data_IF_326613251506
#
_entry.id   IF_326613251506
#
_cell.length_a   1.000
_cell.length_b   1.000
_cell.length_c   1.000
_cell.angle_alpha   90.00
_cell.angle_beta   90.00
_cell.angle_gamma   90.00
#
_symmetry.space_group_name_H-M   'P 1'
#
loop_
_entity.id
_entity.type
_entity.pdbx_description
1 polymer ?
#
# COMPACT_ATOMS: atom_id res chain seq x y z
N UNK A 1 8.50 -26.71 -82.93
CA UNK A 1 9.08 -27.40 -81.64
C UNK A 1 9.75 -26.58 -81.21
N UNK A 2 10.08 -26.30 -79.86
CA UNK A 2 11.32 -25.39 -79.18
C UNK A 2 12.22 -26.04 -79.50
N UNK A 3 13.37 -25.00 -80.04
CA UNK A 3 14.70 -25.56 -80.51
C UNK A 3 15.54 -25.79 -79.37
N UNK A 4 15.13 -25.33 -77.89
CA UNK A 4 15.73 -25.92 -76.62
C UNK A 4 14.43 -26.61 -76.17
N UNK A 5 14.57 -28.05 -74.98
CA UNK A 5 13.76 -28.39 -74.51
C UNK A 5 14.47 -29.94 -73.87
N UNK A 6 13.95 -30.67 -72.69
CA UNK A 6 14.53 -31.55 -71.88
C UNK A 6 13.71 -32.31 -71.34
N UNK A 7 14.52 -34.11 -71.49
CA UNK A 7 14.24 -34.69 -71.75
C UNK A 7 14.44 -35.79 -70.24
N UNK A 8 13.73 -36.78 -69.63
CA UNK A 8 14.24 -37.82 -68.52
C UNK A 8 14.44 -38.52 -69.02
N UNK A 9 15.53 -39.24 -68.68
CA UNK A 9 16.59 -40.13 -69.14
C UNK A 9 15.59 -41.83 -68.65
N UNK A 10 15.91 -42.94 -69.24
CA UNK A 10 15.29 -44.20 -69.25
C UNK A 10 15.76 -44.12 -67.58
N UNK A 11 16.35 -44.04 -66.92
CA UNK A 11 16.94 -44.29 -65.58
C UNK A 11 16.37 -43.08 -64.69
N UNK A 12 16.28 -42.14 -64.99
CA UNK A 12 15.32 -41.09 -64.37
C UNK A 12 14.20 -41.57 -64.23
N UNK A 13 13.09 -41.80 -65.14
CA UNK A 13 11.97 -42.43 -65.71
C UNK A 13 11.71 -43.48 -64.13
N UNK A 14 12.90 -44.78 -64.54
CA UNK A 14 12.59 -45.78 -63.61
C UNK A 14 12.98 -45.23 -62.06
N UNK A 15 13.95 -44.30 -61.91
CA UNK A 15 14.15 -44.09 -60.16
C UNK A 15 12.73 -42.92 -59.84
N UNK A 16 12.52 -42.04 -60.58
CA UNK A 16 10.99 -41.23 -60.13
C UNK A 16 10.03 -42.13 -60.39
N UNK A 17 9.38 -43.34 -60.66
CA UNK A 17 9.07 -44.73 -61.01
C UNK A 17 9.00 -45.16 -59.53
N UNK A 18 10.09 -45.78 -59.25
CA UNK A 18 10.40 -46.31 -57.53
C UNK A 18 10.34 -45.00 -56.31
N UNK A 19 10.52 -43.93 -57.13
CA UNK A 19 10.16 -43.44 -55.82
C UNK A 19 8.93 -42.84 -55.84
N UNK A 20 7.83 -42.98 -56.44
CA UNK A 20 6.39 -43.20 -56.22
C UNK A 20 5.80 -44.43 -55.82
N UNK A 21 6.21 -45.69 -55.76
CA UNK A 21 5.99 -46.99 -55.63
C UNK A 21 6.75 -46.53 -53.96
N UNK A 22 7.46 -46.36 -53.94
CA UNK A 22 7.93 -46.09 -52.31
C UNK A 22 7.73 -44.94 -51.39
N UNK A 23 6.66 -44.28 -51.71
CA UNK A 23 6.55 -43.23 -51.29
C UNK A 23 8.28 -41.99 -50.91
N UNK A 24 9.25 -42.64 -51.75
CA UNK A 24 10.26 -41.88 -51.11
C UNK A 24 11.26 -41.09 -51.63
N UNK A 25 12.17 -39.42 -51.16
CA UNK A 25 12.18 -38.51 -51.76
C UNK A 25 13.30 -38.87 -52.98
N UNK A 26 13.41 -38.28 -54.45
CA UNK A 26 14.47 -38.27 -55.38
C UNK A 26 15.72 -37.18 -54.55
N UNK A 27 16.79 -37.77 -54.21
CA UNK A 27 17.57 -36.79 -53.80
C UNK A 27 18.45 -36.31 -54.92
N UNK A 28 17.76 -35.00 -55.24
CA UNK A 28 18.34 -34.10 -56.73
C UNK A 28 19.57 -33.41 -55.99
N UNK A 29 20.72 -33.74 -56.04
CA UNK A 29 21.99 -33.02 -55.49
C UNK A 29 22.65 -31.86 -56.16
N UNK A 30 22.91 -32.37 -57.36
CA UNK A 30 23.37 -30.96 -58.56
C UNK A 30 22.90 -30.55 -59.47
N UNK A 31 23.26 -29.39 -60.28
CA UNK A 31 23.11 -29.39 -61.70
C UNK A 31 24.41 -29.66 -62.23
N UNK A 32 24.60 -30.40 -63.24
CA UNK A 32 25.73 -30.68 -64.97
C UNK A 32 25.52 -29.91 -65.74
N UNK A 33 26.45 -28.96 -66.18
CA UNK A 33 26.78 -28.36 -67.30
C UNK A 33 27.81 -28.73 -68.44
N UNK A 34 27.30 -28.98 -69.24
CA UNK A 34 27.75 -29.73 -70.53
C UNK A 34 27.96 -28.65 -71.24
N UNK A 35 29.42 -28.42 -72.89
CA UNK A 35 29.61 -27.83 -73.66
C UNK A 35 29.02 -28.43 -74.55
N UNK A 36 28.27 -29.46 -74.67
CA UNK A 36 27.80 -30.37 -75.95
C UNK A 36 28.83 -30.68 -76.86
N UNK A 37 30.30 -30.90 -76.69
CA UNK A 37 31.45 -31.09 -77.68
C UNK A 37 31.65 -30.06 -78.75
N UNK A 38 30.84 -28.46 -78.34
CA UNK A 38 30.70 -27.78 -78.99
C UNK A 38 30.08 -28.08 -80.50
N UNK A 39 28.50 -28.76 -79.80
CA UNK A 39 27.28 -28.24 -80.68
C UNK A 39 26.36 -28.38 -79.41
N UNK A 40 25.08 -28.42 -80.01
CA UNK A 40 24.13 -28.28 -79.21
C UNK A 40 23.34 -29.74 -79.34
N UNK A 41 23.72 -30.38 -78.03
CA UNK A 41 23.36 -31.70 -78.22
C UNK A 41 21.93 -32.07 -78.41
N UNK A 42 21.12 -33.00 -79.38
CA UNK A 42 19.52 -33.08 -79.29
C UNK A 42 19.22 -34.49 -78.00
N UNK A 43 18.69 -33.28 -77.13
CA UNK A 43 17.98 -34.45 -75.96
C UNK A 43 17.50 -35.68 -76.38
N UNK A 44 17.73 -36.68 -75.53
CA UNK A 44 17.20 -38.35 -75.84
C UNK A 44 17.33 -39.19 -74.63
N UNK A 45 16.34 -39.55 -74.41
CA UNK A 45 15.90 -40.76 -73.15
C UNK A 45 16.91 -41.72 -72.87
N UNK A 46 17.86 -42.33 -73.84
CA UNK A 46 18.62 -43.28 -73.56
C UNK A 46 20.07 -43.12 -72.78
N UNK A 47 20.15 -41.51 -72.72
CA UNK A 47 21.48 -40.99 -72.62
C UNK A 47 21.76 -41.34 -70.54
N UNK A 48 22.98 -41.76 -70.18
CA UNK A 48 23.42 -41.99 -68.65
C UNK A 48 24.23 -40.81 -68.61
N UNK A 49 24.64 -40.03 -69.33
CA UNK A 49 25.49 -38.54 -69.25
C UNK A 49 25.63 -38.07 -70.25
N UNK A 50 26.31 -36.40 -70.09
CA UNK A 50 26.21 -35.21 -70.32
C UNK A 50 26.89 -35.75 -72.03
N UNK A 51 27.27 -35.11 -73.01
CA UNK A 51 27.96 -35.35 -74.25
C UNK A 51 29.06 -34.76 -73.71
N UNK A 52 29.14 -34.01 -72.96
CA UNK A 52 30.38 -33.70 -72.27
C UNK A 52 30.25 -32.80 -71.17
N UNK A 53 30.18 -32.65 -69.93
CA UNK A 53 30.49 -32.36 -68.82
C UNK A 53 31.14 -31.57 -68.17
N UNK A 54 31.27 -30.16 -68.69
CA UNK A 54 32.72 -29.42 -68.10
C UNK A 54 32.23 -28.63 -66.89
N UNK A 55 31.29 -28.56 -66.37
CA UNK A 55 31.06 -28.27 -64.50
C UNK A 55 29.82 -28.87 -63.71
N UNK A 56 29.58 -29.06 -62.54
CA UNK A 56 28.79 -28.97 -61.79
C UNK A 56 28.77 -28.56 -60.75
N UNK A 57 27.57 -28.05 -60.04
CA UNK A 57 27.06 -27.44 -59.26
C UNK A 57 26.16 -27.83 -58.09
N UNK A 58 26.25 -27.68 -56.92
CA UNK A 58 25.47 -27.77 -55.97
C UNK A 58 23.45 -27.43 -56.23
N UNK A 59 22.83 -27.82 -55.92
CA UNK A 59 21.40 -27.48 -56.09
C UNK A 59 21.16 -26.53 -55.04
N UNK A 60 21.10 -25.03 -55.17
CA UNK A 60 20.78 -23.93 -54.03
C UNK A 60 19.57 -24.49 -53.56
N UNK A 61 18.15 -24.33 -54.52
CA UNK A 61 16.53 -24.66 -54.36
C UNK A 61 16.12 -25.25 -55.24
N UNK A 62 15.14 -25.90 -55.04
CA UNK A 62 14.15 -26.51 -55.83
C UNK A 62 12.28 -26.18 -55.10
N UNK A 63 11.87 -25.97 -56.44
CA UNK A 63 10.60 -26.09 -55.88
C UNK A 63 9.55 -25.96 -57.03
N UNK A 64 8.44 -26.70 -56.75
CA UNK A 64 7.16 -26.63 -57.85
C UNK A 64 7.24 -25.49 -58.42
N UNK A 65 6.67 -25.98 -60.01
CA UNK A 65 6.67 -24.71 -60.66
C UNK A 65 5.33 -23.92 -60.30
N UNK A 66 4.90 -22.53 -59.75
CA UNK A 66 4.07 -21.99 -59.21
C UNK A 66 2.79 -22.06 -59.99
N UNK A 67 2.48 -22.60 -61.48
CA UNK A 67 1.45 -22.28 -62.40
C UNK A 67 1.45 -23.22 -62.83
N UNK A 68 2.19 -24.53 -62.95
CA UNK A 68 2.16 -25.67 -64.17
C UNK A 68 2.45 -26.96 -63.20
N UNK A 69 1.71 -27.52 -62.94
CA UNK A 69 1.44 -28.88 -62.08
C UNK A 69 2.34 -29.58 -62.72
N UNK A 70 2.98 -30.78 -62.06
CA UNK A 70 4.16 -31.54 -62.25
C UNK A 70 5.39 -30.97 -62.77
N UNK A 71 5.54 -29.85 -62.65
CA UNK A 71 6.38 -28.94 -63.21
C UNK A 71 7.78 -28.40 -61.99
N UNK A 72 9.05 -29.12 -61.59
CA UNK A 72 9.84 -28.46 -60.75
C UNK A 72 10.31 -27.81 -61.26
N UNK A 73 10.98 -26.59 -60.34
CA UNK A 73 12.20 -25.60 -60.90
C UNK A 73 13.03 -25.71 -60.00
N UNK A 74 14.71 -26.46 -60.78
CA UNK A 74 15.52 -26.49 -59.83
C UNK A 74 16.64 -25.18 -59.82
N UNK A 75 17.11 -24.57 -59.14
CA UNK A 75 17.60 -23.31 -58.89
C UNK A 75 19.54 -23.92 -58.73
N UNK A 76 20.30 -23.21 -59.03
CA UNK A 76 21.62 -23.37 -58.55
C UNK A 76 22.21 -21.70 -59.05
N UNK A 77 23.35 -21.42 -58.21
CA UNK A 77 24.39 -20.65 -58.12
C UNK A 77 26.05 -20.77 -58.99
N UNK A 78 26.20 -20.51 -60.07
CA UNK A 78 27.70 -20.70 -60.48
C UNK A 78 28.30 -19.16 -59.49
N UNK A 79 29.26 -19.40 -58.63
CA UNK A 79 30.38 -18.16 -58.34
C UNK A 79 30.74 -17.64 -59.63
N UNK A 80 30.90 -16.71 -59.12
CA UNK A 80 31.93 -15.80 -60.08
C UNK A 80 33.06 -16.54 -60.50
N UNK A 81 34.09 -16.54 -59.65
CA UNK A 81 35.09 -16.93 -59.91
C UNK A 81 35.38 -18.35 -60.88
N UNK A 82 33.94 -19.39 -61.00
CA UNK A 82 33.94 -20.68 -61.76
C UNK A 82 33.41 -20.11 -63.46
N UNK A 83 34.01 -20.08 -64.20
CA UNK A 83 33.64 -20.26 -65.76
C UNK A 83 34.77 -20.87 -66.64
N UNK A 84 34.47 -19.93 -67.66
CA UNK A 84 35.89 -20.43 -69.06
C UNK A 84 34.79 -21.59 -69.36
N UNK A 85 34.02 -22.03 -70.30
CA UNK A 85 33.42 -23.25 -70.50
C UNK A 85 31.50 -22.52 -71.33
N UNK A 86 31.52 -23.18 -72.63
CA UNK A 86 30.45 -23.26 -72.81
C UNK A 86 29.57 -23.73 -72.45
N UNK A 87 28.26 -23.03 -71.85
CA UNK A 87 26.93 -24.44 -71.90
C UNK A 87 26.00 -24.22 -72.92
N UNK A 88 25.27 -25.90 -73.41
CA UNK A 88 24.52 -26.40 -74.82
C UNK A 88 24.27 -26.75 -73.79
N UNK A 89 24.16 -27.55 -73.02
CA UNK A 89 23.38 -28.91 -72.13
C UNK A 89 23.27 -28.48 -70.02
N UNK A 90 22.30 -29.15 -70.24
CA UNK A 90 22.00 -28.82 -68.79
C UNK A 90 21.65 -30.85 -67.95
N UNK A 91 22.04 -31.03 -67.27
CA UNK A 91 21.99 -32.12 -66.48
C UNK A 91 21.61 -32.14 -64.73
N UNK A 92 20.50 -32.99 -64.33
CA UNK A 92 19.80 -33.39 -63.36
C UNK A 92 20.38 -34.19 -62.22
N UNK A 93 21.26 -34.46 -61.64
CA UNK A 93 21.71 -34.91 -60.85
C UNK A 93 20.98 -35.72 -59.57
N UNK A 94 20.56 -36.96 -59.53
CA UNK A 94 20.13 -37.56 -58.45
C UNK A 94 20.74 -38.98 -57.86
N UNK A 95 21.26 -38.82 -56.65
CA UNK A 95 21.70 -39.66 -56.00
C UNK A 95 22.94 -40.10 -57.08
N UNK A 96 23.75 -39.44 -57.80
CA UNK A 96 25.04 -39.44 -58.42
C UNK A 96 24.66 -39.64 -60.07
N UNK A 97 23.52 -40.05 -60.44
CA UNK A 97 22.84 -40.52 -61.46
C UNK A 97 22.27 -39.58 -62.46
N UNK A 98 22.38 -39.33 -63.32
CA UNK A 98 21.73 -38.33 -64.88
C UNK A 98 20.51 -38.49 -64.44
N UNK A 99 19.19 -37.68 -64.13
CA UNK A 99 18.00 -38.39 -64.43
C UNK A 99 17.14 -37.63 -65.10
N UNK A 100 17.94 -36.68 -65.87
CA UNK A 100 16.94 -35.69 -66.51
C UNK A 100 18.08 -35.17 -67.50
N UNK A 101 18.10 -34.33 -68.77
CA UNK A 101 18.93 -33.71 -69.38
C UNK A 101 18.17 -32.83 -70.25
N UNK A 102 18.64 -31.42 -70.84
CA UNK A 102 17.93 -30.88 -71.86
C UNK A 102 19.09 -30.06 -72.67
N UNK A 103 19.08 -29.39 -73.75
CA UNK A 103 19.42 -28.89 -74.02
C UNK A 103 19.66 -26.92 -74.00
N UNK A 104 20.71 -26.84 -74.21
CA UNK A 104 20.27 -25.00 -74.06
C UNK A 104 21.17 -24.18 -75.29
N UNK A 105 20.68 -22.96 -75.23
CA UNK A 105 20.97 -21.70 -75.98
C UNK A 105 22.82 -21.60 -75.88
N UNK A 106 23.54 -21.39 -76.66
CA UNK A 106 24.81 -21.69 -76.42
C UNK A 106 25.34 -20.58 -75.74
N UNK A 107 25.67 -20.49 -74.41
CA UNK A 107 25.96 -19.57 -73.29
C UNK A 107 27.50 -19.92 -72.69
N UNK A 108 28.35 -19.22 -72.89
CA UNK A 108 29.50 -18.63 -72.18
C UNK A 108 29.48 -18.18 -70.64
N UNK A 109 29.64 -18.94 -70.18
CA UNK A 109 30.06 -18.48 -68.59
C UNK A 109 31.69 -18.23 -68.38
N UNK A 110 31.56 -16.64 -68.36
CA UNK A 110 32.96 -16.23 -67.67
C UNK A 110 33.25 -16.02 -66.36
N UNK A 111 34.84 -16.78 -65.88
CA UNK A 111 35.15 -16.94 -65.02
C UNK A 111 35.87 -15.56 -64.82
N UNK A 112 35.07 -14.95 -63.70
CA UNK A 112 35.45 -13.30 -63.07
C UNK A 112 36.11 -13.61 -61.53
N UNK A 113 37.33 -13.53 -61.16
CA UNK A 113 37.35 -13.98 -59.81
C UNK A 113 37.71 -12.88 -58.80
N UNK A 114 37.60 -11.39 -59.98
CA UNK A 114 37.56 -10.11 -58.62
C UNK A 114 35.91 -9.84 -58.76
N UNK A 115 34.90 -10.49 -59.45
CA UNK A 115 34.02 -10.32 -59.83
C UNK A 115 32.84 -10.35 -58.42
N UNK A 116 32.20 -9.79 -58.93
CA UNK A 116 30.74 -9.88 -57.88
C UNK A 116 29.70 -10.21 -58.42
N UNK A 117 29.52 -10.55 -59.80
CA UNK A 117 28.29 -11.10 -60.63
C UNK A 117 28.33 -12.28 -60.58
N UNK A 118 27.29 -13.30 -59.62
CA UNK A 118 26.44 -14.70 -59.55
C UNK A 118 25.76 -15.02 -60.61
N UNK A 119 26.07 -16.06 -61.86
CA UNK A 119 24.86 -16.74 -62.42
C UNK A 119 23.85 -17.26 -61.57
N UNK A 120 22.97 -16.99 -61.34
CA UNK A 120 21.74 -17.85 -61.27
C UNK A 120 20.91 -18.45 -62.28
N UNK A 121 20.70 -19.90 -62.68
CA UNK A 121 20.53 -20.59 -63.72
C UNK A 121 19.17 -20.77 -62.90
N UNK A 122 17.90 -21.39 -63.67
CA UNK A 122 17.13 -22.04 -63.47
C UNK A 122 16.61 -23.44 -64.41
N UNK A 123 16.04 -24.64 -64.23
CA UNK A 123 16.33 -25.68 -65.22
C UNK A 123 14.82 -26.10 -64.46
N UNK A 124 14.02 -26.09 -65.30
CA UNK A 124 12.51 -26.32 -65.56
C UNK A 124 11.88 -28.23 -66.02
N UNK A 125 11.78 -28.96 -65.25
CA UNK A 125 11.63 -30.34 -65.48
C UNK A 125 9.91 -30.46 -65.33
N UNK A 126 9.42 -31.01 -66.00
CA UNK A 126 8.33 -32.03 -65.82
C UNK A 126 8.35 -33.46 -65.03
N UNK A 127 7.87 -33.55 -64.15
CA UNK A 127 7.66 -35.23 -63.52
C UNK A 127 6.47 -35.52 -63.49
N UNK A 128 6.12 -36.57 -63.74
CA UNK A 128 5.19 -37.47 -64.10
C UNK A 128 4.14 -37.54 -63.52
N UNK A 129 4.15 -37.05 -61.67
CA UNK A 129 3.35 -37.03 -60.60
C UNK A 129 4.03 -36.09 -59.72
N UNK A 130 3.94 -34.53 -59.74
CA UNK A 130 4.28 -33.58 -58.28
C UNK A 130 3.59 -34.10 -57.61
N UNK A 131 3.06 -34.82 -56.53
CA UNK A 131 2.73 -35.26 -55.41
C UNK A 131 3.99 -35.49 -54.67
N UNK A 132 4.63 -36.68 -55.62
CA UNK A 132 5.34 -38.27 -54.87
C UNK A 132 6.63 -36.84 -54.36
N UNK A 133 6.85 -36.32 -55.07
CA UNK A 133 8.08 -35.55 -55.15
C UNK A 133 7.68 -34.45 -53.89
N UNK A 134 8.06 -34.57 -52.78
CA UNK A 134 7.69 -33.85 -51.56
C UNK A 134 8.82 -33.79 -50.89
N UNK A 135 9.49 -32.35 -51.74
CA UNK A 135 10.70 -31.82 -51.55
C UNK A 135 11.24 -31.25 -50.12
N UNK A 136 11.77 -31.79 -49.55
CA UNK A 136 11.94 -30.73 -48.17
C UNK A 136 13.68 -30.05 -47.96
N UNK A 137 13.29 -28.67 -47.97
CA UNK A 137 14.63 -28.12 -47.95
C UNK A 137 15.11 -28.13 -46.87
N UNK A 138 16.51 -28.41 -47.60
CA UNK A 138 17.47 -28.27 -46.26
C UNK A 138 17.97 -26.62 -45.81
N UNK A 139 17.57 -26.41 -44.99
CA UNK A 139 17.62 -24.67 -44.35
C UNK A 139 18.61 -24.74 -44.04
N UNK A 140 19.66 -25.37 -44.12
CA UNK A 140 20.85 -25.43 -43.33
C UNK A 140 21.83 -23.75 -44.40
N UNK A 141 21.09 -23.65 -45.55
CA UNK A 141 22.10 -22.57 -46.47
C UNK A 141 20.88 -21.58 -47.53
N UNK A 142 20.06 -20.82 -46.51
CA UNK A 142 19.14 -20.07 -47.28
C UNK A 142 20.13 -18.74 -46.63
N UNK A 143 19.92 -18.10 -47.87
CA UNK A 143 20.45 -16.54 -49.04
C UNK A 143 19.26 -15.40 -48.52
N UNK A 144 18.70 -15.15 -47.67
CA UNK A 144 18.05 -14.07 -47.57
C UNK A 144 17.96 -12.71 -48.47
N UNK A 145 16.83 -12.83 -49.64
CA UNK A 145 16.62 -12.04 -50.48
C UNK A 145 16.65 -10.35 -49.48
N UNK A 146 17.54 -9.32 -50.61
CA UNK A 146 17.44 -8.39 -49.69
C UNK A 146 16.35 -6.98 -49.66
N UNK A 147 14.72 -8.08 -50.09
CA UNK A 147 13.35 -7.27 -49.58
C UNK A 147 13.32 -7.77 -48.35
N UNK A 148 13.46 -9.32 -47.97
CA UNK A 148 13.41 -9.50 -46.75
C UNK A 148 14.44 -9.08 -45.20
N UNK A 149 15.47 -8.79 -46.17
CA UNK A 149 16.52 -7.92 -45.30
C UNK A 149 15.70 -6.99 -44.43
N UNK A 150 15.38 -6.21 -45.68
CA UNK A 150 15.17 -4.81 -45.24
C UNK A 150 13.65 -5.11 -44.72
N UNK A 151 12.92 -5.41 -44.63
CA UNK A 151 11.76 -5.59 -44.49
C UNK A 151 11.68 -5.65 -42.66
N UNK A 152 12.80 -6.85 -42.53
CA UNK A 152 12.68 -7.59 -41.42
C UNK A 152 13.88 -7.29 -40.18
N UNK A 153 14.72 -6.30 -41.33
CA UNK A 153 16.04 -5.99 -39.96
C UNK A 153 16.03 -4.83 -39.98
N UNK A 154 15.97 -4.02 -38.89
CA UNK A 154 16.31 -2.65 -38.72
C UNK A 154 17.87 -2.38 -38.49
N UNK A 155 18.82 -1.33 -38.69
CA UNK A 155 19.86 -1.18 -38.56
C UNK A 155 19.51 0.13 -38.02
N UNK A 156 21.00 -0.61 -37.19
CA UNK A 156 21.63 0.13 -35.65
C UNK A 156 21.34 1.80 -36.19
N UNK A 157 21.90 2.42 -37.13
CA UNK A 157 21.40 3.38 -37.45
C UNK A 157 19.65 4.34 -37.45
N UNK A 158 19.16 3.43 -37.24
CA UNK A 158 17.48 3.52 -37.52
C UNK A 158 16.91 3.67 -36.15
N UNK A 159 17.67 3.03 -35.24
CA UNK A 159 17.16 2.90 -33.72
C UNK A 159 17.15 4.46 -33.10
N UNK A 160 15.48 5.15 -32.64
CA UNK A 160 15.34 5.87 -32.30
C UNK A 160 16.28 5.92 -30.74
N UNK A 161 17.17 7.47 -30.68
CA UNK A 161 17.51 8.19 -29.98
C UNK A 161 17.11 9.49 -29.37
N UNK A 162 16.22 9.72 -29.17
CA UNK A 162 15.52 11.11 -29.37
C UNK A 162 14.19 10.59 -28.37
N UNK A 163 13.38 11.84 -28.06
CA UNK A 163 12.28 11.63 -26.75
C UNK A 163 11.61 12.36 -27.96
N UNK A 164 11.91 12.38 -28.90
CA UNK A 164 10.50 13.60 -29.42
C UNK A 164 9.71 13.15 -30.15
N UNK A 165 10.01 11.79 -31.21
CA UNK A 165 9.32 10.83 -32.47
C UNK A 165 8.53 10.41 -31.87
N UNK A 166 7.08 9.83 -32.68
CA UNK A 166 6.04 8.79 -31.89
C UNK A 166 5.99 8.22 -33.46
N UNK A 167 7.18 7.72 -33.76
CA UNK A 167 7.46 6.49 -35.03
C UNK A 167 6.59 5.45 -34.78
N UNK A 168 5.94 4.69 -34.92
CA UNK A 168 5.31 3.50 -34.57
C UNK A 168 6.34 2.47 -35.08
N UNK A 169 6.91 2.75 -35.86
CA UNK A 169 7.78 1.57 -36.88
C UNK A 169 9.21 1.31 -36.62
N UNK A 170 9.67 2.41 -35.26
CA UNK A 170 11.09 2.15 -34.97
C UNK A 170 10.98 1.70 -32.96
N UNK A 171 12.20 0.84 -33.17
CA UNK A 171 12.07 0.40 -32.02
C UNK A 171 12.66 1.51 -30.84
N UNK A 172 12.95 1.34 -29.85
CA UNK A 172 13.53 2.61 -28.79
C UNK A 172 14.72 2.21 -28.36
N UNK A 173 16.15 2.87 -28.07
CA UNK A 173 17.28 2.62 -28.22
C UNK A 173 17.21 1.96 -26.44
N UNK A 174 18.06 1.16 -26.13
CA UNK A 174 18.93 0.63 -25.03
C UNK A 174 18.43 1.91 -23.98
N UNK A 175 19.93 2.84 -24.52
CA UNK A 175 20.14 4.00 -23.51
C UNK A 175 18.27 5.09 -23.47
N UNK A 176 17.71 5.17 -23.97
CA UNK A 176 16.35 5.76 -23.96
C UNK A 176 15.57 4.51 -23.56
N UNK A 177 15.58 3.66 -23.20
CA UNK A 177 14.45 2.28 -22.27
C UNK A 177 14.77 2.82 -21.04
N UNK A 178 15.80 3.12 -20.66
CA UNK A 178 16.66 2.84 -19.34
C UNK A 178 16.42 4.68 -19.05
N UNK A 179 16.36 5.91 -19.95
CA UNK A 179 16.34 6.81 -19.17
C UNK A 179 14.77 7.04 -19.07
N UNK A 180 13.94 6.03 -20.02
CA UNK A 180 12.50 6.14 -20.01
C UNK A 180 12.12 5.52 -18.50
N UNK A 181 12.82 4.59 -17.99
CA UNK A 181 12.51 3.52 -16.99
C UNK A 181 12.81 4.94 -15.90
N UNK A 182 13.90 5.38 -16.01
CA UNK A 182 14.42 6.02 -14.66
C UNK A 182 13.47 7.31 -14.86
N UNK A 183 13.02 7.95 -15.66
CA UNK A 183 12.02 9.33 -16.02
C UNK A 183 10.66 8.99 -15.58
N UNK A 184 10.16 7.53 -15.23
CA UNK A 184 9.01 7.90 -15.28
C UNK A 184 8.42 8.37 -14.17
N UNK A 185 8.12 9.35 -13.94
CA UNK A 185 7.44 9.77 -12.53
C UNK A 185 7.01 8.89 -12.11
N UNK A 186 6.86 8.58 -10.85
CA UNK A 186 6.46 7.44 -10.04
C UNK A 186 5.05 8.03 -10.26
N UNK A 187 4.42 6.53 -10.96
CA UNK A 187 2.84 6.69 -11.40
C UNK A 187 2.25 5.63 -9.78
N UNK A 188 3.33 4.92 -9.23
CA UNK A 188 2.48 4.89 -7.72
C UNK A 188 3.07 5.99 -6.82
N UNK A 189 1.99 6.52 -6.12
CA UNK A 189 2.43 7.79 -5.74
C UNK A 189 3.26 7.54 -4.18
N UNK A 190 4.02 6.94 -4.12
CA UNK A 190 4.72 6.61 -2.83
C UNK A 190 6.38 6.73 -3.64
N UNK A 191 7.04 7.86 -3.13
CA UNK A 191 8.09 8.07 -2.75
C UNK A 191 9.42 7.14 -2.41
N UNK A 192 10.28 6.69 -3.01
CA UNK A 192 10.86 5.69 -2.54
C UNK A 192 12.31 6.02 -1.87
N UNK A 193 12.73 7.63 -1.97
CA UNK A 193 13.57 8.25 -1.59
C UNK A 193 13.53 9.80 -0.97
N UNK A 194 14.71 9.80 -0.40
CA UNK A 194 14.25 10.94 0.95
C UNK A 194 14.35 12.44 -0.16
N UNK A 195 12.91 13.01 -0.03
CA UNK A 195 12.58 14.32 -0.41
C UNK A 195 11.44 14.68 -0.03
N UNK A 196 11.15 16.06 -0.05
CA UNK A 196 10.20 16.59 -0.18
C UNK A 196 8.93 16.33 -1.51
N UNK A 197 7.99 15.98 -1.40
CA UNK A 197 7.34 15.15 -2.52
C UNK A 197 5.75 16.00 -2.76
N UNK A 198 5.58 16.50 -3.94
CA UNK A 198 3.96 16.89 -3.70
C UNK A 198 3.06 15.94 -4.65
N UNK A 199 2.09 15.22 -4.11
CA UNK A 199 1.17 14.29 -5.16
C UNK A 199 -0.44 14.75 -5.15
N UNK A 200 -0.62 14.48 -6.07
CA UNK A 200 -2.72 13.95 -6.42
C UNK A 200 -3.01 13.21 -6.56
N UNK A 201 -4.27 13.14 -6.01
CA UNK A 201 -4.91 11.84 -5.58
C UNK A 201 -4.55 10.47 -5.89
N UNK A 202 -3.74 10.05 -4.66
CA UNK A 202 -3.41 8.99 -4.43
C UNK A 202 -4.75 7.56 -4.43
N UNK A 203 -5.61 8.27 -4.73
CA UNK A 203 -6.49 7.04 -4.58
C UNK A 203 -7.83 7.82 -5.78
N UNK A 204 -7.65 7.28 -6.80
CA UNK A 204 -8.68 6.73 -7.83
C UNK A 204 -9.13 8.35 -8.17
N UNK A 205 -8.50 9.24 -8.24
CA UNK A 205 -9.08 10.54 -8.93
C UNK A 205 -9.92 11.27 -8.15
N UNK A 206 -10.00 11.09 -6.49
CA UNK A 206 -10.68 11.88 -5.28
C UNK A 206 -9.98 12.24 -4.17
N UNK A 207 -8.68 12.11 -4.33
CA UNK A 207 -7.98 12.62 -3.44
C UNK A 207 -7.21 13.96 -3.51
N UNK A 208 -6.92 14.52 -1.72
CA UNK A 208 -6.65 15.71 -1.62
C UNK A 208 -5.38 15.90 -2.01
N UNK A 209 -4.51 16.95 -1.73
CA UNK A 209 -2.98 17.25 -2.23
C UNK A 209 -2.13 16.60 -1.66
N UNK A 210 -1.47 15.64 -1.56
CA UNK A 210 -0.15 15.04 -0.47
C UNK A 210 0.92 16.21 -0.31
N UNK A 211 1.10 16.24 0.65
CA UNK A 211 2.75 16.95 1.10
C UNK A 211 3.22 15.91 1.98
N UNK A 212 4.35 14.93 1.56
CA UNK A 212 5.16 13.95 2.33
C UNK A 212 6.61 14.69 2.01
N UNK A 213 6.71 14.29 3.19
CA UNK A 213 8.38 14.48 3.62
C UNK A 213 8.80 12.83 3.79
N UNK A 214 9.52 12.09 3.28
CA UNK A 214 10.05 10.62 3.28
C UNK A 214 11.31 10.75 4.14
N UNK A 215 11.01 10.66 5.07
CA UNK A 215 12.74 10.95 5.61
C UNK A 215 14.05 10.26 5.62
N UNK A 216 13.82 8.92 4.79
CA UNK A 216 14.81 8.13 4.84
C UNK A 216 15.72 7.21 6.20
N UNK A 217 16.66 7.50 6.32
CA UNK A 217 17.38 6.72 7.05
C UNK A 217 17.46 8.51 8.54
N UNK A 218 17.29 9.42 7.84
CA UNK A 218 17.32 10.71 8.37
C UNK A 218 16.27 10.84 9.64
N UNK A 219 16.71 12.69 10.02
CA UNK A 219 15.91 12.99 10.72
C UNK A 219 14.31 13.23 10.16
N UNK A 220 14.68 14.26 8.68
CA UNK A 220 13.80 14.22 8.07
C UNK A 220 12.97 15.70 8.78
N UNK A 221 11.67 16.18 7.96
CA UNK A 221 10.49 17.44 8.70
C UNK A 221 10.02 18.14 7.37
N UNK A 222 9.60 18.81 8.14
CA UNK A 222 8.99 20.29 7.31
C UNK A 222 9.26 21.77 7.69
N UNK A 223 9.65 22.60 6.71
CA UNK A 223 10.15 24.14 8.25
C UNK A 223 9.38 25.06 6.87
N UNK A 224 8.55 25.75 7.47
CA UNK A 224 7.66 26.63 6.97
C UNK A 224 8.11 28.21 7.31
N UNK A 225 8.53 28.86 6.55
CA UNK A 225 8.98 30.15 6.24
C UNK A 225 8.26 31.10 5.61
N UNK A 226 8.44 32.51 6.18
CA UNK A 226 7.76 33.85 5.61
C UNK A 226 9.31 34.69 5.70
N UNK A 227 9.18 35.19 4.70
CA UNK A 227 9.91 36.11 3.90
C UNK A 227 9.37 37.54 3.16
N UNK A 228 10.76 38.15 2.96
CA UNK A 228 10.89 39.19 2.02
C UNK A 228 11.73 39.10 1.12
N UNK A 229 11.81 40.61 -0.05
CA UNK A 229 13.29 39.53 -0.74
C UNK A 229 14.32 39.51 0.16
N UNK A 230 14.59 39.81 1.42
CA UNK A 230 15.74 40.06 2.36
C UNK A 230 16.32 39.40 3.20
N UNK A 231 14.83 38.92 3.87
CA UNK A 231 15.14 37.95 4.76
C UNK A 231 13.56 37.10 4.80
N UNK A 232 13.89 35.68 5.31
CA UNK A 232 13.37 34.64 5.66
C UNK A 232 13.40 34.32 6.88
N UNK A 233 12.15 34.43 7.51
CA UNK A 233 11.80 34.00 8.78
C UNK A 233 11.01 32.99 9.27
N UNK A 234 11.43 31.78 10.31
CA UNK A 234 11.09 30.11 10.40
C UNK A 234 9.65 30.52 11.48
N UNK A 235 8.49 30.20 10.99
CA UNK A 235 7.11 30.52 11.32
C UNK A 235 6.84 29.05 12.13
N UNK A 236 7.00 28.14 11.36
CA UNK A 236 6.55 27.09 11.86
C UNK A 236 7.55 25.65 11.30
N UNK A 237 7.57 24.25 12.34
CA UNK A 237 7.97 23.00 11.31
C UNK A 237 6.99 21.86 11.80
N UNK A 238 7.62 21.01 11.33
CA UNK A 238 7.30 19.84 11.91
C UNK A 238 8.77 18.76 11.74
N UNK A 239 9.18 18.37 13.30
CA UNK A 239 9.97 17.68 12.67
C UNK A 239 10.13 16.02 12.40
N UNK A 240 11.29 15.43 12.71
CA UNK A 240 10.87 14.25 12.20
C UNK A 240 10.69 13.26 12.97
N UNK A 241 9.84 13.31 13.94
CA UNK A 241 9.18 12.60 15.01
C UNK A 241 7.07 13.00 14.36
N UNK A 242 7.07 13.93 13.60
CA UNK A 242 5.68 14.61 13.26
C UNK A 242 5.20 15.16 13.67
N UNK A 243 5.93 15.96 14.72
CA UNK A 243 5.24 17.10 16.01
C UNK A 243 5.45 18.15 15.29
N UNK A 244 4.09 18.77 15.11
CA UNK A 244 3.67 20.27 14.39
C UNK A 244 4.29 21.46 15.65
N UNK A 245 5.22 22.36 15.08
CA UNK A 245 5.46 23.50 16.38
C UNK A 245 5.19 24.59 15.30
N UNK A 246 4.43 25.61 16.21
CA UNK A 246 4.54 26.91 15.83
C UNK A 246 5.52 27.92 16.77
N UNK A 247 5.88 28.36 16.09
CA UNK A 247 7.03 30.09 16.61
C UNK A 247 5.94 30.58 17.20
N UNK A 248 4.62 30.91 16.97
CA UNK A 248 4.33 32.22 17.24
C UNK A 248 3.34 31.66 18.18
N UNK A 249 2.33 31.04 18.36
CA UNK A 249 1.81 30.12 19.32
C UNK A 249 0.61 29.90 17.87
N UNK A 250 -0.50 29.15 18.28
CA UNK A 250 -1.74 28.62 17.64
C UNK A 250 -2.83 29.45 17.44
N UNK A 251 -3.62 30.37 16.77
CA UNK A 251 -4.77 30.84 17.05
C UNK A 251 -6.01 29.59 16.54
N UNK A 252 -6.87 29.33 17.79
CA UNK A 252 -7.55 27.89 17.70
C UNK A 252 -7.65 27.05 19.21
N UNK A 253 -8.69 26.45 19.65
CA UNK A 253 -9.06 25.92 20.52
C UNK A 253 -8.64 24.13 20.46
N UNK A 254 -7.62 23.39 21.03
CA UNK A 254 -7.41 22.63 20.84
C UNK A 254 -8.62 21.41 21.28
N UNK A 255 -8.98 20.91 20.32
CA UNK A 255 -10.09 20.11 20.24
C UNK A 255 -10.26 18.91 21.26
N UNK A 256 -9.05 18.96 22.33
CA UNK A 256 -8.84 18.01 23.59
C UNK A 256 -8.20 18.48 24.79
N UNK A 257 -8.62 20.41 24.50
CA UNK A 257 -7.67 20.80 25.76
C UNK A 257 -8.73 20.66 27.13
N UNK A 258 -8.32 19.83 28.08
CA UNK A 258 -9.01 19.05 28.91
C UNK A 258 -8.86 20.31 30.53
N UNK A 259 -7.48 20.67 30.02
CA UNK A 259 -7.16 21.53 31.08
C UNK A 259 -6.39 23.20 31.11
N UNK A 260 -6.38 24.32 31.95
CA UNK A 260 -5.67 24.59 31.97
C UNK A 260 -4.02 25.03 32.05
N UNK A 261 -3.68 25.65 31.04
CA UNK A 261 -1.75 25.73 30.60
C UNK A 261 -1.63 26.32 31.60
N UNK A 262 -2.33 26.76 32.40
CA UNK A 262 -1.66 27.57 33.76
C UNK A 262 -2.35 28.24 34.61
N UNK A 263 -2.51 26.65 35.51
CA UNK A 263 -3.77 26.82 36.90
C UNK A 263 -4.07 28.06 37.38
N UNK A 264 -4.83 27.79 37.83
CA UNK A 264 -5.69 29.41 38.69
C UNK A 264 -6.07 29.38 40.27
N UNK A 265 -5.60 30.27 40.88
CA UNK A 265 -6.24 29.92 42.42
C UNK A 265 -7.97 30.46 42.34
N UNK A 266 -9.32 29.35 42.77
CA UNK A 266 -10.29 29.94 43.15
C UNK A 266 -10.12 29.69 44.69
N UNK A 267 -10.36 30.79 45.42
CA UNK A 267 -10.38 30.84 46.75
C UNK A 267 -9.26 30.38 47.36
N UNK A 268 -8.17 30.50 46.56
CA UNK A 268 -6.85 29.96 47.18
C UNK A 268 -6.67 28.40 46.98
N UNK A 269 -7.60 27.82 46.50
CA UNK A 269 -7.43 26.58 45.87
C UNK A 269 -6.68 26.61 43.98
N UNK A 270 -5.67 26.04 44.08
CA UNK A 270 -5.27 25.66 42.87
C UNK A 270 -6.64 24.84 42.01
N UNK A 271 -6.81 25.34 40.32
CA UNK A 271 -7.65 24.79 39.54
C UNK A 271 -7.37 25.22 38.27
N UNK A 272 -7.16 23.71 37.38
CA UNK A 272 -6.67 23.66 36.48
C UNK A 272 -7.67 22.92 35.47
N UNK A 273 -8.97 22.52 35.74
CA UNK A 273 -9.68 22.02 34.91
C UNK A 273 -9.74 20.43 35.14
N UNK A 274 -8.95 20.00 35.79
CA UNK A 274 -8.43 18.66 35.74
C UNK A 274 -9.14 17.71 36.46
N UNK A 275 -9.98 18.15 37.41
CA UNK A 275 -11.10 17.12 38.62
C UNK A 275 -11.74 18.31 38.80
N UNK A 276 -12.82 18.09 39.57
CA UNK A 276 -13.97 19.12 40.54
C UNK A 276 -12.83 19.28 41.26
N UNK A 277 -13.39 20.76 41.91
CA UNK A 277 -12.73 21.64 42.61
C UNK A 277 -13.67 21.60 43.80
N UNK A 278 -13.18 21.45 45.23
CA UNK A 278 -14.08 21.30 46.72
C UNK A 278 -13.38 23.02 46.78
N UNK A 279 -14.73 24.15 47.17
CA UNK A 279 -14.47 25.23 47.19
C UNK A 279 -14.94 25.23 49.06
N UNK A 280 -14.46 25.78 50.24
CA UNK A 280 -14.34 26.09 51.52
C UNK A 280 -15.10 27.11 51.57
N UNK A 281 -16.49 27.29 51.98
CA UNK A 281 -17.62 28.88 51.80
C UNK A 281 -17.76 28.89 53.74
N UNK A 282 -16.80 30.17 54.29
CA UNK A 282 -16.67 29.82 55.85
C UNK A 282 -17.56 30.76 56.03
N UNK A 283 -18.68 30.92 55.47
CA UNK A 283 -19.47 31.86 55.78
C UNK A 283 -21.18 31.25 55.53
N UNK A 284 -21.08 29.69 56.24
CA UNK A 284 -22.11 28.86 55.65
C UNK A 284 -21.59 27.71 56.26
N UNK A 285 -23.06 27.21 57.59
CA UNK A 285 -22.40 26.22 58.20
C UNK A 285 -22.60 25.01 57.08
N UNK A 286 -21.53 23.86 57.18
CA UNK A 286 -21.77 22.79 56.68
C UNK A 286 -22.89 21.52 56.66
N UNK A 287 -23.57 20.72 55.92
CA UNK A 287 -24.55 19.61 55.62
C UNK A 287 -24.02 19.09 56.51
N UNK A 288 -22.78 18.54 56.94
CA UNK A 288 -22.48 17.80 57.93
C UNK A 288 -22.85 18.10 59.42
N UNK A 289 -23.15 19.51 59.94
CA UNK A 289 -22.62 20.04 60.48
C UNK A 289 -21.66 20.55 60.73
N UNK A 290 -21.52 21.85 62.34
CA UNK A 290 -20.30 22.54 62.30
C UNK A 290 -20.95 23.03 63.60
N UNK A 291 -19.32 23.84 64.00
CA UNK A 291 -19.91 24.35 65.87
C UNK A 291 -19.85 26.00 65.56
N UNK A 292 -20.86 26.36 66.45
CA UNK A 292 -21.07 28.07 66.34
C UNK A 292 -20.48 28.59 67.68
N UNK A 293 -19.57 29.17 67.32
CA UNK A 293 -18.75 29.85 68.35
C UNK A 293 -19.07 31.23 69.22
N UNK A 294 -20.30 31.43 68.61
CA UNK A 294 -20.83 32.70 68.99
C UNK A 294 -22.36 32.83 69.26
N UNK A 295 -22.88 34.25 69.26
CA UNK A 295 -24.28 34.16 69.99
C UNK A 295 -25.17 33.86 68.56
N UNK A 296 -26.13 32.94 68.80
CA UNK A 296 -27.13 32.99 67.44
C UNK A 296 -28.61 33.76 68.05
N UNK A 297 -28.80 34.46 66.81
CA UNK A 297 -30.61 35.00 67.19
C UNK A 297 -31.53 34.34 66.17
N UNK A 298 -32.60 33.93 66.36
CA UNK A 298 -33.23 32.77 65.75
C UNK A 298 -34.67 33.52 66.37
N UNK A 299 -35.31 34.15 64.97
CA UNK A 299 -36.50 34.82 64.69
C UNK A 299 -37.43 33.96 64.70
N UNK A 300 -37.55 32.56 64.50
CA UNK A 300 -38.20 31.29 64.32
C UNK A 300 -38.25 29.72 65.42
N UNK A 301 -38.94 29.47 65.18
CA UNK A 301 -39.04 27.90 66.23
C UNK A 301 -37.20 26.74 65.40
N UNK A 302 -37.17 26.63 67.18
CA UNK A 302 -36.18 25.49 66.47
C UNK A 302 -36.20 24.08 66.60
N UNK A 303 -36.28 23.32 65.72
CA UNK A 303 -36.87 22.07 64.99
C UNK A 303 -35.54 21.00 65.54
N UNK A 304 -35.23 20.04 66.72
CA UNK A 304 -34.21 19.25 66.44
C UNK A 304 -34.78 18.06 66.07
N UNK A 305 -34.17 17.30 64.89
CA UNK A 305 -34.74 16.36 64.25
C UNK A 305 -33.07 15.26 64.44
N UNK A 306 -33.77 14.03 64.16
CA UNK A 306 -32.55 12.85 63.87
C UNK A 306 -31.12 13.21 64.86
N UNK A 307 -31.30 13.63 66.53
CA UNK A 307 -30.29 13.07 67.34
C UNK A 307 -30.85 11.37 67.57
N UNK A 308 -29.75 10.82 66.89
CA UNK A 308 -29.63 9.23 66.69
C UNK A 308 -30.42 8.29 68.07
N UNK A 309 -30.86 7.34 67.52
CA UNK A 309 -31.66 6.37 68.22
C UNK A 309 -30.87 5.49 68.75
N UNK A 310 -30.45 5.18 70.12
CA UNK A 310 -29.61 4.33 71.28
C UNK A 310 -30.76 3.44 71.78
N UNK A 311 -31.34 2.69 71.84
CA UNK A 311 -32.00 1.91 72.98
C UNK A 311 -31.21 1.97 74.26
N UNK A 312 -32.33 2.67 74.87
CA UNK A 312 -31.95 2.33 76.18
C UNK A 312 -31.09 3.93 77.06
N UNK A 313 -31.38 4.89 76.13
CA UNK A 313 -30.51 6.21 76.59
C UNK A 313 -31.75 7.60 76.46
N UNK A 314 -31.23 8.56 76.82
CA UNK A 314 -32.36 9.97 76.89
C UNK A 314 -31.70 10.93 75.57
N UNK A 315 -32.93 11.45 75.29
CA UNK A 315 -32.10 12.36 74.44
C UNK A 315 -32.24 13.91 74.92
N UNK A 316 -30.84 14.19 74.84
CA UNK A 316 -30.51 16.00 75.23
C UNK A 316 -30.50 16.78 74.36
N UNK A 317 -31.56 17.97 75.19
CA UNK A 317 -31.90 19.08 74.01
C UNK A 317 -30.89 20.32 73.82
N UNK A 318 -30.79 20.47 75.39
CA UNK A 318 -29.78 21.72 75.61
C UNK A 318 -28.63 21.12 76.89
N UNK A 319 -27.92 21.57 77.08
CA UNK A 319 -26.97 21.08 78.37
C UNK A 319 -25.81 22.10 78.60
N UNK A 320 -25.21 21.92 79.50
CA UNK A 320 -23.93 22.79 79.71
C UNK A 320 -23.21 21.80 81.22
N UNK A 321 -21.84 22.26 80.55
CA UNK A 321 -20.78 21.59 81.42
C UNK A 321 -19.71 22.47 81.95
N UNK A 322 -19.09 22.31 83.48
CA UNK A 322 -18.08 22.91 83.57
C UNK A 322 -16.97 21.42 83.42
N UNK A 323 -15.79 21.82 84.01
CA UNK A 323 -14.73 20.61 84.13
C UNK A 323 -15.42 19.44 85.11
N UNK A 324 -16.01 19.92 86.13
CA UNK A 324 -16.12 19.66 87.78
C UNK A 324 -17.97 18.86 87.45
N UNK A 325 -18.60 19.99 87.17
CA UNK A 325 -20.05 20.09 87.31
C UNK A 325 -21.06 20.69 86.08
N UNK A 326 -22.51 20.20 85.76
CA UNK A 326 -23.15 20.19 84.36
C UNK A 326 -24.59 20.24 85.05
N UNK A 327 -25.11 20.25 84.21
CA UNK A 327 -26.59 20.06 83.68
C UNK A 327 -27.40 19.92 82.10
N UNK A 328 -28.58 19.45 82.34
CA UNK A 328 -29.13 18.98 81.21
C UNK A 328 -30.51 19.15 80.79
N UNK A 329 -31.40 19.42 80.00
CA UNK A 329 -32.66 18.93 79.57
C UNK A 329 -32.79 18.27 78.69
N UNK A 330 -33.55 17.01 79.04
CA UNK A 330 -33.12 15.64 78.07
C UNK A 330 -35.11 14.99 77.54
N UNK A 331 -35.33 14.77 76.35
CA UNK A 331 -37.00 14.13 76.23
C UNK A 331 -36.39 12.53 75.99
N UNK A 332 -37.33 11.49 76.24
CA UNK A 332 -37.76 10.26 76.09
C UNK A 332 -37.40 9.68 74.64
N UNK A 333 -37.05 8.98 74.39
CA UNK A 333 -36.77 8.21 73.23
C UNK A 333 -37.70 7.51 71.95
N UNK A 334 -37.53 5.89 71.91
CA UNK A 334 -38.42 5.12 71.23
C UNK A 334 -38.68 4.09 72.52
N UNK A 335 -39.79 3.36 71.98
CA UNK A 335 -40.13 2.01 73.31
C UNK A 335 -40.50 2.91 74.47
N UNK A 336 -40.12 2.22 75.97
CA UNK A 336 -40.09 2.51 77.14
C UNK A 336 -40.23 3.63 77.89
N UNK A 337 -39.34 4.24 77.34
CA UNK A 337 -39.27 6.20 77.57
C UNK A 337 -39.79 6.95 76.57
N UNK A 338 -40.43 6.51 75.86
CA UNK A 338 -42.01 7.61 75.27
C UNK A 338 -42.38 8.33 76.63
N UNK A 339 -42.20 9.59 75.99
CA UNK A 339 -43.20 10.93 76.66
C UNK A 339 -42.27 11.26 77.87
N UNK A 340 -41.38 11.30 78.64
CA UNK A 340 -40.71 11.85 79.44
C UNK A 340 -39.65 13.01 79.45
N UNK A 341 -39.63 13.81 80.28
CA UNK A 341 -38.79 15.10 79.96
C UNK A 341 -37.89 14.47 81.09
N UNK A 342 -36.84 15.25 81.14
CA UNK A 342 -35.99 15.08 82.45
C UNK A 342 -34.76 16.41 82.55
N UNK A 343 -34.42 17.08 83.68
CA UNK A 343 -33.61 17.86 84.03
C UNK A 343 -32.70 16.84 84.85
N UNK A 344 -31.50 17.13 84.45
CA UNK A 344 -30.54 16.69 85.12
C UNK A 344 -29.21 17.33 85.38
N UNK A 345 -28.91 16.98 86.73
CA UNK A 345 -27.49 17.90 87.03
C UNK A 345 -26.34 16.60 86.86
N UNK A 346 -25.14 17.35 87.02
CA UNK A 346 -24.29 16.27 87.04
C UNK A 346 -23.41 17.16 87.78
N UNK A 347 -22.86 16.60 89.24
CA UNK A 347 -22.37 16.90 90.48
C UNK A 347 -21.39 15.81 91.17
N UNK A 348 -20.34 15.92 92.11
CA UNK A 348 -19.68 14.95 92.38
C UNK A 348 -20.25 14.50 93.96
N UNK A 349 -21.57 14.92 94.41
CA UNK A 349 -21.60 14.56 95.84
C UNK A 349 -21.52 15.12 96.63
N UNK A 350 -21.31 16.50 96.81
CA UNK A 350 -21.25 17.54 97.94
C UNK A 350 -22.22 18.47 97.22
N UNK A 351 -22.48 18.76 96.70
CA UNK A 351 -23.77 20.20 96.08
C UNK A 351 -24.98 19.99 96.55
N UNK A 352 -25.64 20.83 97.12
CA UNK A 352 -27.38 21.17 97.05
C UNK A 352 -28.02 21.26 95.74
N UNK A 353 -29.07 20.77 95.44
CA UNK A 353 -29.72 21.08 94.45
C UNK A 353 -30.48 22.25 94.30
N UNK A 354 -31.13 23.50 93.76
CA UNK A 354 -31.95 24.13 94.40
C UNK A 354 -32.78 24.66 93.10
N UNK A 355 -33.92 24.89 92.88
CA UNK A 355 -34.86 25.92 92.18
C UNK A 355 -35.19 27.72 92.67
N UNK A 356 -34.30 28.54 91.90
CA UNK A 356 -34.36 29.72 92.95
C UNK A 356 -35.07 30.90 92.34
N UNK A 357 -35.21 31.55 92.43
CA UNK A 357 -36.44 33.23 91.62
C UNK A 357 -35.50 34.22 92.12
N UNK A 358 -35.31 34.48 90.99
CA UNK A 358 -34.57 36.47 91.13
C UNK A 358 -35.43 37.24 90.64
N UNK A 359 -35.21 38.41 91.06
CA UNK A 359 -35.57 39.26 90.30
C UNK A 359 -34.71 39.89 89.24
N UNK A 360 -35.43 41.16 88.83
CA UNK A 360 -34.37 41.71 87.64
C UNK A 360 -33.06 42.15 87.76
N UNK A 361 -32.16 42.20 89.13
CA UNK A 361 -31.17 42.69 89.15
C UNK A 361 -30.30 41.34 89.70
N UNK A 362 -30.73 40.04 89.93
CA UNK A 362 -30.32 38.86 89.88
C UNK A 362 -30.47 38.84 91.60
N UNK A 363 -30.73 39.88 92.53
CA UNK A 363 -31.26 39.29 93.53
C UNK A 363 -32.29 38.48 93.82
N UNK A 364 -31.59 37.11 95.00
CA UNK A 364 -32.45 36.55 95.77
C UNK A 364 -33.91 36.65 95.79
N UNK A 365 -35.45 36.11 95.48
CA UNK A 365 -36.27 36.37 96.31
C UNK A 365 -36.53 35.22 96.95
N UNK A 366 -36.57 33.90 96.68
CA UNK A 366 -37.29 32.29 96.80
C UNK A 366 -36.30 31.33 96.58
N UNK A 367 -36.34 29.90 97.31
CA UNK A 367 -35.74 29.11 97.10
C UNK A 367 -36.30 28.00 97.49
N UNK A 368 -36.34 26.72 96.40
CA UNK A 368 -36.20 25.19 97.13
C UNK A 368 -35.47 24.70 97.01
N UNK A 369 -35.16 23.84 98.03
CA UNK A 369 -33.84 22.45 98.18
C UNK A 369 -34.68 21.51 97.61
N UNK A 370 -34.09 20.71 96.39
CA UNK A 370 -34.36 19.08 96.11
C UNK A 370 -33.86 18.23 96.15
N UNK A 371 -32.50 18.26 96.46
CA UNK A 371 -31.18 17.33 97.01
C UNK A 371 -30.72 18.44 97.84
N UNK A 372 -30.76 17.65 99.56
CA UNK A 372 -29.22 18.28 100.02
C UNK A 372 -28.13 17.40 99.20
N UNK A 373 -26.86 18.13 100.61
CA UNK A 373 -25.80 17.77 100.13
C UNK A 373 -25.53 16.12 100.64
N UNK A 374 -26.37 15.32 100.78
CA UNK A 374 -26.43 13.93 101.07
C UNK A 374 -27.65 13.20 100.44
N UNK A 375 -28.61 13.72 99.84
CA UNK A 375 -29.00 13.57 98.83
C UNK A 375 -30.62 13.43 99.73
N UNK A 376 -31.37 13.74 100.47
CA UNK A 376 -32.40 13.83 100.72
C UNK A 376 -33.15 14.97 100.04
N UNK A 377 -34.26 14.46 99.85
CA UNK A 377 -35.17 15.57 99.40
C UNK A 377 -35.97 16.45 100.61
N UNK A 378 -35.57 17.46 101.06
CA UNK A 378 -36.28 18.17 102.18
C UNK A 378 -37.16 19.75 102.17
N UNK A 379 -38.12 19.09 102.03
CA UNK A 379 -39.67 20.07 101.71
C UNK A 379 -39.41 21.02 103.16
N UNK A 380 -39.13 22.26 102.90
CA UNK A 380 -39.48 23.28 104.55
C UNK A 380 -41.16 23.09 104.58
N UNK A 381 -41.07 22.86 106.10
CA UNK A 381 -42.40 22.98 106.21
C UNK A 381 -43.74 21.86 106.47
N UNK A 382 -44.84 21.79 105.39
CA UNK A 382 -45.98 20.73 105.25
C UNK A 382 -45.91 20.35 103.51
N UNK A 383 -46.01 19.30 103.64
CA UNK A 383 -46.01 18.34 102.62
C UNK A 383 -47.23 17.85 102.90
N UNK A 384 -48.28 17.87 101.63
CA UNK A 384 -49.75 17.63 101.53
C UNK A 384 -49.67 16.40 100.20
N UNK A 385 -49.82 15.35 100.15
CA UNK A 385 -50.27 14.24 99.24
C UNK A 385 -51.38 13.34 99.98
N UNK A 386 -51.70 13.07 98.46
CA UNK A 386 -53.15 11.88 98.78
C UNK A 386 -52.93 10.46 99.36
N UNK A 387 -51.46 9.58 98.73
CA UNK A 387 -51.26 8.66 99.66
C UNK A 387 -49.36 8.57 99.46
N UNK A 388 -48.58 8.69 100.78
CA UNK A 388 -47.38 8.85 100.80
C UNK A 388 -47.02 7.10 100.71
N UNK A 389 -46.16 6.59 99.93
CA UNK A 389 -45.91 5.20 100.02
C UNK A 389 -44.22 5.46 100.33
N UNK A 390 -43.82 6.23 101.38
CA UNK A 390 -42.36 6.22 101.79
C UNK A 390 -42.29 5.00 103.01
N UNK A 391 -40.88 4.75 103.10
CA UNK A 391 -40.44 4.00 104.55
C UNK A 391 -40.80 5.51 105.57
#
# INVERSE_FOLDING_TARGET
>A
MSDYFNVTTNVGDAAIATAIVNNTKLNITHIAFGDGNGSVPTPTKTRSTLVKEVHRQAVTKYTKHPTIANYIVIETIIPSNIGGFWIREMGIIADNVLISHGSHAPFFKVADPDGVSEYRLKFTQNVRDGNVVEIFLDESLIYASQAWVNENYIRRNELVDNLTTNDSTKPVSARQAKILQESKVQLDNSPTSQGAFVSWNKSEGQGETDFINHRGLGAGGFRFYNGDNDKFNLIAYIDGSGTFTPLNGMSGNASTATQLKTARKINNVEFDGSKDITIKDDTKLPVSGGEITGDLAIGGTITVSNVGDQTGAFKKLIQAYTTTDGGYLAVGNTGQDRGFVEIGTTDDNDAEIYATQRDASSNILRRATLLDGVGNTLFPEHVYAKTFNGG
#
